data_IF_573193456149
#
_entry.id   IF_573193456149
#
_cell.length_a   1.000
_cell.length_b   1.000
_cell.length_c   1.000
_cell.angle_alpha   90.00
_cell.angle_beta   90.00
_cell.angle_gamma   90.00
#
_symmetry.space_group_name_H-M   'P 1'
#
loop_
_entity.id
_entity.type
_entity.pdbx_description
1 polymer ?
#
# COMPACT_ATOMS: atom_id res chain seq x y z
N UNK A 1 11.66 -28.76 -29.30
CA UNK A 1 11.17 -27.61 -29.82
C UNK A 1 11.57 -26.84 -27.61
N UNK A 2 12.45 -25.45 -28.37
CA UNK A 2 12.29 -24.58 -27.27
C UNK A 2 11.07 -24.08 -26.59
N UNK A 3 10.23 -24.36 -25.09
CA UNK A 3 9.52 -23.52 -25.31
C UNK A 3 9.44 -21.91 -25.38
N UNK A 4 9.13 -21.23 -26.22
CA UNK A 4 9.47 -19.68 -26.60
C UNK A 4 7.61 -19.72 -25.79
N UNK A 5 7.96 -18.43 -24.62
CA UNK A 5 7.07 -17.86 -24.45
C UNK A 5 7.25 -16.24 -25.06
N UNK A 6 5.88 -15.87 -24.94
CA UNK A 6 6.01 -13.99 -25.48
C UNK A 6 6.01 -13.26 -24.24
N UNK A 7 6.13 -13.68 -23.18
CA UNK A 7 6.62 -12.63 -21.80
C UNK A 7 7.59 -13.85 -20.93
N UNK A 8 8.45 -13.27 -20.30
CA UNK A 8 9.19 -13.86 -19.11
C UNK A 8 9.29 -13.22 -17.99
N UNK A 9 8.61 -13.08 -16.43
CA UNK A 9 8.73 -12.71 -15.78
C UNK A 9 10.13 -13.54 -14.50
N UNK A 10 11.09 -13.00 -13.95
CA UNK A 10 11.80 -13.58 -13.15
C UNK A 10 11.81 -13.23 -11.94
N UNK A 11 11.22 -14.04 -11.02
CA UNK A 11 11.06 -13.99 -9.58
C UNK A 11 9.24 -13.73 -9.51
N UNK A 12 8.66 -15.04 -8.99
CA UNK A 12 7.45 -14.96 -8.24
C UNK A 12 6.59 -14.60 -7.32
N UNK A 13 7.75 -13.33 -6.64
CA UNK A 13 7.04 -12.58 -5.69
C UNK A 13 5.43 -11.54 -6.67
N UNK A 14 5.13 -10.84 -5.61
CA UNK A 14 3.77 -10.43 -5.56
C UNK A 14 3.89 -9.08 -6.94
N UNK A 15 4.95 -8.52 -7.30
CA UNK A 15 5.33 -7.78 -8.40
C UNK A 15 5.27 -8.49 -10.06
N UNK A 16 5.74 -9.69 -9.89
CA UNK A 16 5.80 -10.38 -11.18
C UNK A 16 4.23 -11.10 -11.55
N UNK A 17 3.68 -11.56 -9.94
CA UNK A 17 1.97 -11.91 -9.81
C UNK A 17 1.09 -11.26 -10.30
N UNK A 18 1.32 -9.61 -10.44
CA UNK A 18 0.42 -8.24 -10.35
C UNK A 18 0.43 -8.30 -11.77
N UNK A 19 1.82 -8.28 -12.50
CA UNK A 19 2.27 -7.89 -13.41
C UNK A 19 1.84 -8.79 -14.76
N UNK A 20 1.97 -10.09 -14.26
CA UNK A 20 1.69 -11.17 -15.41
C UNK A 20 -0.02 -11.14 -15.10
N UNK A 21 -0.52 -10.86 -13.98
CA UNK A 21 -2.01 -10.85 -14.31
C UNK A 21 -2.62 -9.92 -15.06
N UNK A 22 -2.17 -8.34 -14.66
CA UNK A 22 -2.25 -7.52 -15.95
C UNK A 22 -2.21 -7.46 -17.24
N UNK A 23 -1.26 -7.65 -17.64
CA UNK A 23 -0.85 -8.44 -18.97
C UNK A 23 -1.46 -9.34 -19.30
N UNK A 24 -2.22 -10.59 -18.94
CA UNK A 24 -3.47 -11.28 -18.96
C UNK A 24 -4.67 -10.88 -18.78
N UNK A 25 -5.02 -9.74 -18.26
CA UNK A 25 -6.24 -8.57 -18.47
C UNK A 25 -6.06 -8.15 -19.79
N UNK A 26 -5.23 -7.51 -20.17
CA UNK A 26 -5.51 -6.78 -21.76
C UNK A 26 -4.58 -7.66 -23.09
N UNK A 27 -4.04 -8.75 -22.76
CA UNK A 27 -3.48 -9.26 -23.88
C UNK A 27 -3.50 -10.83 -23.59
N UNK A 28 -4.73 -11.11 -23.37
CA UNK A 28 -5.19 -12.97 -22.72
C UNK A 28 -4.78 -13.90 -23.70
N UNK A 29 -4.36 -13.35 -24.98
CA UNK A 29 -3.51 -14.57 -25.71
C UNK A 29 -2.09 -14.71 -25.17
N UNK A 30 -1.58 -13.99 -24.71
CA UNK A 30 0.26 -13.63 -24.73
C UNK A 30 0.00 -15.05 -23.78
N UNK A 31 1.42 -15.75 -24.01
CA UNK A 31 1.59 -16.80 -23.19
C UNK A 31 3.13 -16.05 -21.68
N UNK A 32 3.15 -16.41 -20.65
CA UNK A 32 3.71 -16.02 -19.56
C UNK A 32 4.71 -17.19 -19.32
N UNK A 33 5.69 -17.26 -18.99
CA UNK A 33 6.20 -17.96 -17.97
C UNK A 33 6.95 -17.09 -17.08
N UNK A 34 6.80 -17.71 -16.14
CA UNK A 34 7.73 -17.06 -14.51
C UNK A 34 8.71 -18.42 -13.93
N UNK A 35 10.14 -17.29 -14.10
CA UNK A 35 11.02 -18.30 -13.31
C UNK A 35 11.44 -17.97 -12.09
N UNK A 36 11.44 -18.77 -11.18
CA UNK A 36 11.03 -18.88 -9.46
C UNK A 36 12.70 -19.35 -9.37
N UNK A 37 13.69 -18.79 -8.46
CA UNK A 37 14.89 -19.43 -8.20
C UNK A 37 14.94 -20.28 -7.05
N UNK A 38 13.50 -20.23 -6.09
CA UNK A 38 13.04 -21.15 -4.54
C UNK A 38 12.26 -22.14 -4.96
N UNK A 39 12.11 -23.15 -4.45
CA UNK A 39 11.08 -24.05 -4.30
C UNK A 39 9.69 -24.18 -4.42
N UNK A 40 9.49 -22.64 -4.05
CA UNK A 40 7.98 -22.18 -3.89
C UNK A 40 7.84 -20.79 -4.56
N UNK A 41 6.54 -20.02 -4.43
CA UNK A 41 5.74 -18.70 -5.13
C UNK A 41 6.18 -17.70 -3.56
N UNK A 42 6.68 -16.28 -4.01
CA UNK A 42 6.14 -15.87 -2.93
C UNK A 42 7.07 -16.09 -1.24
N UNK A 43 8.19 -16.95 -1.42
CA UNK A 43 9.17 -16.82 -0.16
C UNK A 43 9.71 -16.13 -0.07
N UNK A 44 10.10 -15.21 -0.75
CA UNK A 44 11.37 -14.04 0.02
C UNK A 44 10.26 -12.80 0.05
N UNK A 45 10.53 -11.69 -0.31
CA UNK A 45 10.54 -10.68 0.12
C UNK A 45 8.36 -10.39 0.32
N UNK A 46 8.05 -11.31 -0.51
CA UNK A 46 6.69 -11.29 -0.66
C UNK A 46 5.87 -12.48 0.33
N UNK A 47 6.99 -12.84 1.25
CA UNK A 47 6.51 -14.28 2.16
C UNK A 47 5.89 -12.97 3.34
N UNK A 48 4.66 -13.50 4.06
CA UNK A 48 3.63 -12.77 4.96
C UNK A 48 4.65 -12.23 6.30
N UNK A 49 6.11 -13.21 6.37
CA UNK A 49 6.83 -13.05 7.71
C UNK A 49 8.62 -12.35 7.05
N UNK A 50 8.32 -11.81 5.86
CA UNK A 50 9.64 -11.22 5.52
C UNK A 50 9.23 -9.79 5.43
N UNK A 51 7.53 -9.65 5.45
CA UNK A 51 6.96 -8.11 5.56
C UNK A 51 6.52 -7.23 6.45
N UNK A 52 6.29 -6.11 6.40
CA UNK A 52 5.50 -5.64 7.01
C UNK A 52 3.80 -6.08 6.85
N UNK A 53 3.17 -6.43 6.00
CA UNK A 53 2.18 -7.39 5.66
C UNK A 53 1.31 -5.95 5.37
N UNK A 54 1.60 -4.40 5.50
CA UNK A 54 0.67 -3.13 5.23
C UNK A 54 0.28 -3.20 4.09
N UNK A 55 -1.22 -2.97 3.06
CA UNK A 55 -1.51 -2.33 1.98
C UNK A 55 -1.47 -0.43 2.56
N UNK A 56 -1.00 0.42 2.61
CA UNK A 56 -1.38 1.47 3.42
C UNK A 56 -1.67 2.71 2.75
N UNK A 57 -2.27 3.21 2.96
CA UNK A 57 -2.77 4.76 2.60
C UNK A 57 -2.02 5.76 2.61
N UNK A 58 -0.68 5.74 2.98
CA UNK A 58 0.32 6.80 3.41
C UNK A 58 0.46 6.98 5.15
N UNK A 59 -0.01 6.48 5.70
CA UNK A 59 -0.33 7.16 7.21
C UNK A 59 0.69 6.27 8.18
N UNK A 60 1.32 5.28 8.01
CA UNK A 60 1.89 4.65 8.87
C UNK A 60 3.68 4.95 8.71
N UNK A 61 3.98 5.81 7.73
CA UNK A 61 5.38 6.60 7.96
C UNK A 61 5.77 8.13 7.94
N UNK A 62 6.27 8.27 9.08
CA UNK A 62 6.04 9.89 9.06
C UNK A 62 6.74 10.78 8.31
N UNK A 63 7.79 10.08 7.70
CA UNK A 63 9.02 10.51 6.60
C UNK A 63 7.95 11.14 5.53
N UNK A 64 6.84 10.58 4.98
CA UNK A 64 6.08 10.86 3.78
C UNK A 64 5.41 11.97 3.89
N UNK A 65 5.87 12.79 5.43
CA UNK A 65 4.78 13.84 5.17
C UNK A 65 6.62 14.94 6.09
N UNK A 66 7.50 15.81 4.89
CA UNK A 66 8.52 16.38 5.64
C UNK A 66 8.20 18.00 5.77
N UNK A 67 8.48 18.23 7.09
CA UNK A 67 8.66 19.32 7.23
C UNK A 67 9.53 19.99 6.50
N UNK A 68 9.06 21.70 5.97
CA UNK A 68 9.55 22.62 5.40
C UNK A 68 9.93 23.67 6.41
N UNK A 69 11.28 24.26 5.49
CA UNK A 69 12.32 25.41 5.83
C UNK A 69 11.14 26.37 6.93
N UNK A 70 10.14 26.50 5.86
CA UNK A 70 8.90 27.82 6.63
C UNK A 70 8.24 27.40 7.46
N UNK A 71 7.99 26.16 8.09
CA UNK A 71 7.59 25.39 8.91
C UNK A 71 5.83 24.73 8.20
N UNK A 72 5.77 24.92 7.24
CA UNK A 72 4.78 23.94 6.51
C UNK A 72 5.16 22.54 6.52
N UNK A 73 4.09 21.63 6.13
CA UNK A 73 4.44 20.15 5.98
C UNK A 73 4.20 19.51 4.16
N UNK A 74 5.16 19.13 3.51
CA UNK A 74 4.94 18.59 2.31
C UNK A 74 4.51 17.33 2.44
N UNK A 75 3.46 17.23 1.44
CA UNK A 75 2.02 15.83 1.91
C UNK A 75 2.05 15.52 0.21
N UNK A 76 2.97 15.74 -0.56
CA UNK A 76 3.26 15.33 -2.06
C UNK A 76 3.69 13.99 -2.19
N UNK A 77 4.42 13.29 -0.99
CA UNK A 77 4.84 12.04 -1.47
C UNK A 77 3.45 11.27 -0.86
N UNK A 78 2.81 11.69 0.54
CA UNK A 78 2.02 10.70 1.05
C UNK A 78 0.88 10.99 0.04
N UNK A 79 0.50 11.61 -0.76
CA UNK A 79 -0.89 11.99 -1.58
C UNK A 79 -0.11 10.86 -3.05
N UNK A 80 1.30 11.17 -3.41
CA UNK A 80 1.29 9.98 -4.24
C UNK A 80 1.00 8.35 -4.14
N UNK A 81 1.58 8.24 -2.89
CA UNK A 81 1.37 6.70 -1.90
C UNK A 81 -0.12 6.40 -1.65
N UNK A 82 -0.82 7.68 -1.69
CA UNK A 82 -1.72 6.72 -1.22
C UNK A 82 -2.66 6.72 -2.58
N UNK A 83 -2.62 7.58 -3.56
CA UNK A 83 -3.08 7.48 -5.03
C UNK A 83 -2.74 5.97 -5.75
N UNK A 84 -1.64 5.52 -5.27
CA UNK A 84 -1.12 4.18 -5.96
C UNK A 84 -1.94 3.38 -5.23
N UNK A 85 -2.00 3.21 -3.94
CA UNK A 85 -2.93 2.50 -2.97
C UNK A 85 -4.28 2.20 -3.80
N UNK A 86 -5.05 3.29 -3.85
CA UNK A 86 -5.92 3.02 -4.67
C UNK A 86 -6.22 2.87 -5.77
N UNK A 87 -5.52 2.88 -6.65
CA UNK A 87 -5.61 1.87 -7.68
C UNK A 87 -5.16 0.62 -7.59
N UNK A 88 -4.37 0.33 -6.23
CA UNK A 88 -4.21 -1.02 -6.14
C UNK A 88 -5.73 -1.90 -5.87
N UNK A 89 -6.46 -1.02 -5.00
CA UNK A 89 -7.96 -1.22 -4.16
C UNK A 89 -8.63 -1.57 -5.65
N UNK A 90 -8.58 -0.58 -6.18
CA UNK A 90 -9.45 -0.56 -7.87
C UNK A 90 -9.35 -1.89 -8.62
N UNK A 91 -8.04 -2.35 -8.66
CA UNK A 91 -7.53 -3.31 -9.19
C UNK A 91 -8.25 -4.60 -8.70
N UNK A 92 -7.86 -4.87 -7.63
CA UNK A 92 -8.14 -6.12 -6.46
C UNK A 92 -10.13 -5.95 -6.71
N UNK A 93 -10.28 -4.74 -6.83
CA UNK A 93 -12.04 -4.81 -6.34
C UNK A 93 -12.81 -5.44 -7.62
N UNK A 94 -11.63 -4.99 -9.11
CA UNK A 94 -12.10 -5.63 -10.41
C UNK A 94 -11.94 -7.21 -10.68
N UNK A 95 -10.81 -7.76 -9.79
CA UNK A 95 -10.55 -9.01 -9.99
C UNK A 95 -11.66 -9.93 -9.04
N UNK A 96 -12.22 -8.95 -8.08
CA UNK A 96 -13.44 -9.63 -7.40
C UNK A 96 -14.42 -10.35 -8.42
N UNK A 97 -14.56 -8.83 -8.76
CA UNK A 97 -15.82 -8.78 -9.45
C UNK A 97 -15.89 -9.91 -10.79
N UNK A 98 -15.02 -9.74 -10.98
CA UNK A 98 -14.45 -10.97 -12.29
C UNK A 98 -14.74 -12.27 -11.98
N UNK A 99 -14.56 -12.49 -10.31
CA UNK A 99 -14.30 -14.55 -9.71
C UNK A 99 -13.07 -14.34 -9.80
N UNK A 100 -12.40 -14.03 -10.25
CA UNK A 100 -10.59 -13.87 -10.01
C UNK A 100 -10.02 -13.88 -8.82
N UNK A 101 -10.53 -13.63 -7.47
CA UNK A 101 -10.41 -13.34 -6.12
C UNK A 101 -11.67 -13.34 -6.02
N UNK A 102 -12.00 -14.98 -4.67
CA UNK A 102 -13.47 -15.45 -3.93
C UNK A 102 -13.78 -14.67 -2.81
N UNK A 103 -12.34 -14.37 -1.90
CA UNK A 103 -12.57 -14.04 -1.03
C UNK A 103 -11.36 -12.74 -0.67
N UNK A 104 -11.40 -11.28 -0.88
CA UNK A 104 -10.64 -10.78 -0.27
C UNK A 104 -10.15 -10.52 0.74
N UNK A 105 -11.16 -11.00 1.80
CA UNK A 105 -10.59 -11.01 3.24
C UNK A 105 -9.54 -11.73 3.62
N UNK A 106 -9.30 -12.67 2.85
CA UNK A 106 -7.86 -13.76 3.05
C UNK A 106 -6.95 -12.73 2.87
N UNK A 107 -6.43 -12.00 1.92
CA UNK A 107 -5.60 -11.31 1.99
C UNK A 107 -5.40 -9.44 2.60
N UNK A 108 -6.41 -9.05 2.27
CA UNK A 108 -6.77 -7.83 2.78
C UNK A 108 -7.59 -7.40 4.08
N UNK A 109 -7.30 -6.86 5.16
CA UNK A 109 -7.79 -6.47 6.10
C UNK A 109 -7.98 -4.82 6.79
N UNK A 110 -9.17 -4.52 6.76
CA UNK A 110 -9.28 -2.93 7.28
C UNK A 110 -8.70 -3.19 8.89
N UNK A 111 -7.93 -2.42 8.81
CA UNK A 111 -7.49 -1.75 10.26
C UNK A 111 -7.09 -0.31 10.13
N UNK A 112 -7.83 0.04 12.22
CA UNK A 112 -7.78 1.48 12.75
C UNK A 112 -6.02 1.27 12.58
N UNK A 113 -5.61 2.81 11.70
CA UNK A 113 -3.93 2.91 12.14
C UNK A 113 -4.04 4.54 12.76
N UNK A 114 -2.92 4.24 14.08
CA UNK A 114 -3.04 4.88 14.85
C UNK A 114 -1.35 5.74 14.78
N UNK A 115 -0.62 6.90 15.00
CA UNK A 115 0.82 7.35 15.03
C UNK A 115 0.26 8.26 16.25
N UNK A 116 1.57 7.91 17.42
CA UNK A 116 1.62 8.77 18.68
C UNK A 116 3.30 8.94 18.64
N UNK A 117 2.99 10.25 19.43
CA UNK A 117 4.43 10.84 19.70
C UNK A 117 4.68 11.46 20.89
N UNK A 118 5.32 12.04 21.95
CA UNK A 118 5.86 12.36 22.96
C UNK A 118 6.35 13.67 22.62
N UNK A 119 5.95 14.98 23.33
CA UNK A 119 7.07 15.93 23.72
C UNK A 119 6.56 17.05 22.82
N UNK A 120 6.75 18.05 23.49
CA UNK A 120 6.14 19.14 22.38
C UNK A 120 6.34 19.27 20.79
N UNK A 121 7.37 19.15 20.63
CA UNK A 121 8.02 19.25 19.28
C UNK A 121 7.14 18.26 18.48
N UNK A 122 6.90 17.24 18.94
CA UNK A 122 6.66 15.75 18.09
C UNK A 122 4.94 16.56 18.10
N UNK A 123 4.29 16.36 19.32
CA UNK A 123 3.15 16.99 19.23
C UNK A 123 2.66 18.25 18.20
N UNK A 124 3.33 18.83 18.14
CA UNK A 124 3.25 20.51 17.25
C UNK A 124 3.62 19.86 15.62
N UNK A 125 4.39 18.82 15.54
CA UNK A 125 4.22 18.22 13.90
C UNK A 125 3.61 17.44 13.70
N UNK A 126 3.09 16.35 14.72
CA UNK A 126 2.25 15.66 14.29
C UNK A 126 0.19 16.61 14.08
N UNK A 127 0.25 17.16 14.60
CA UNK A 127 -0.74 18.43 14.91
C UNK A 127 -0.77 19.13 13.06
N UNK A 128 0.42 19.44 13.14
CA UNK A 128 0.39 20.48 11.56
C UNK A 128 0.62 19.67 10.48
N UNK A 129 0.93 17.94 11.09
CA UNK A 129 0.89 16.95 9.28
C UNK A 129 -0.73 16.45 9.49
N UNK A 130 -1.33 16.68 10.47
CA UNK A 130 -2.90 16.32 10.30
C UNK A 130 -3.13 17.65 9.94
N UNK A 131 -3.45 18.60 10.28
CA UNK A 131 -3.91 19.52 9.39
C UNK A 131 -3.92 19.91 7.99
N UNK A 132 -2.31 19.62 7.27
CA UNK A 132 -2.06 19.29 6.06
C UNK A 132 -2.74 17.98 5.30
N UNK A 133 -3.05 17.14 6.13
CA UNK A 133 -3.37 15.84 5.29
C UNK A 133 -4.96 16.00 5.42
N UNK A 134 -5.70 16.23 6.72
CA UNK A 134 -6.81 16.05 6.61
C UNK A 134 -7.97 17.45 5.85
N UNK A 135 -7.26 17.81 5.05
CA UNK A 135 -7.54 19.04 4.00
C UNK A 135 -7.88 17.91 2.58
N UNK A 136 -7.34 17.33 2.16
CA UNK A 136 -7.58 16.59 1.22
C UNK A 136 -8.42 15.14 1.53
N UNK A 137 -9.26 15.24 0.10
CA UNK A 137 -10.11 13.75 0.37
C UNK A 137 -9.84 12.75 0.47
N UNK A 138 -8.32 12.12 -0.35
CA UNK A 138 -7.54 10.95 0.67
C UNK A 138 -7.35 10.57 2.19
N UNK A 139 -7.54 11.39 3.05
CA UNK A 139 -7.04 11.59 4.43
C UNK A 139 -8.78 12.01 4.66
N UNK A 140 -10.11 11.77 4.48
CA UNK A 140 -10.92 12.12 4.90
C UNK A 140 -11.18 11.05 6.02
N UNK A 141 -11.74 11.48 7.15
CA UNK A 141 -11.83 10.76 8.76
C UNK A 141 -10.72 10.22 9.57
N UNK A 142 -9.52 11.45 9.28
CA UNK A 142 -8.26 11.57 10.18
C UNK A 142 -9.10 11.89 11.26
N UNK A 143 -8.25 12.03 12.38
CA UNK A 143 -8.54 12.46 13.99
C UNK A 143 -7.25 13.13 14.21
N UNK A 144 -7.21 13.79 15.14
CA UNK A 144 -6.21 14.32 16.05
C UNK A 144 -6.76 14.88 17.25
N UNK A 145 -6.00 13.70 18.36
CA UNK A 145 -6.18 14.28 19.76
C UNK A 145 -4.70 14.51 20.72
N UNK A 146 -4.66 15.26 21.54
CA UNK A 146 -4.16 15.58 22.48
C UNK A 146 -4.36 15.35 23.99
N UNK A 147 -5.66 14.80 24.48
CA UNK A 147 -7.06 14.79 25.09
C UNK A 147 -6.80 13.32 25.67
N UNK A 148 -6.26 13.52 26.98
CA UNK A 148 -6.13 12.53 27.66
C UNK A 148 -7.41 11.45 27.67
N UNK A 149 -8.64 11.79 28.13
CA UNK A 149 -9.72 10.74 27.97
C UNK A 149 -10.24 9.81 26.60
N UNK A 150 -9.65 11.07 25.73
CA UNK A 150 -9.76 10.37 24.26
C UNK A 150 -8.71 9.67 23.52
N UNK A 151 -7.45 9.86 24.32
CA UNK A 151 -6.18 8.98 24.18
C UNK A 151 -6.35 7.60 25.24
N UNK A 152 -7.32 7.44 26.06
CA UNK A 152 -7.10 6.04 27.29
C UNK A 152 -8.46 5.53 26.33
N UNK A 153 -9.23 5.60 25.63
CA UNK A 153 -10.56 4.77 24.83
C UNK A 153 -9.54 3.95 23.82
#
# INVERSE_FOLDING_TARGET
MANQSDVVLIGAGIMSGTLGTLIKEILPEQSITIFEAQNAVATESSNEWHNAGTGHSALCELNYTAGKADGSIDITKALSINEKYQLSLEMWSYLVAKGDIENPAQFIRKLPHMSFVQGEKDVKFLRKRFEALAQHPLFEGMQFSDDRETLAK
#
